data_IF_707899991042
#
_entry.id   IF_707899991042
#
_cell.length_a   1.000
_cell.length_b   1.000
_cell.length_c   1.000
_cell.angle_alpha   90.00
_cell.angle_beta   90.00
_cell.angle_gamma   90.00
#
_symmetry.space_group_name_H-M   'P 1'
#
loop_
_entity.id
_entity.type
_entity.pdbx_description
1 polymer ?
#
# COMPACT_ATOMS: atom_id res chain seq x y z
N UNK A 1 5.86 -15.78 12.73
CA UNK A 1 5.80 -14.97 11.26
C UNK A 1 4.26 -15.01 11.69
N UNK A 2 3.04 -13.44 11.82
CA UNK A 2 2.30 -12.87 11.86
C UNK A 2 2.03 -12.49 10.27
N UNK A 3 0.66 -13.10 9.29
CA UNK A 3 0.10 -12.20 8.60
C UNK A 3 -1.25 -12.00 9.03
N UNK A 4 -1.68 -10.30 8.58
CA UNK A 4 -2.22 -9.38 9.24
C UNK A 4 -2.90 -8.88 8.09
N UNK A 5 -4.00 -8.03 8.27
CA UNK A 5 -5.25 -7.67 7.19
C UNK A 5 -6.33 -6.38 7.93
N UNK A 6 -6.91 -5.95 7.19
CA UNK A 6 -7.95 -5.18 7.56
C UNK A 6 -8.90 -5.22 6.21
N UNK A 7 -10.04 -5.87 6.07
CA UNK A 7 -10.64 -5.41 4.87
C UNK A 7 -11.45 -3.55 4.63
N UNK A 8 -11.61 -3.58 3.40
CA UNK A 8 -11.69 -1.78 3.08
C UNK A 8 -13.01 -1.34 3.74
N UNK A 9 -14.34 -2.27 3.50
CA UNK A 9 -15.49 -1.57 4.50
C UNK A 9 -16.50 -2.49 4.65
N UNK A 10 -17.41 -2.54 5.27
CA UNK A 10 -18.89 -3.75 5.84
C UNK A 10 -19.35 -3.43 3.98
N UNK A 11 -20.33 -4.24 3.97
CA UNK A 11 -20.39 -5.23 4.43
C UNK A 11 -19.56 -6.72 4.75
N UNK A 12 -18.23 -6.86 3.85
CA UNK A 12 -17.83 -7.80 4.13
C UNK A 12 -16.30 -8.04 4.95
N UNK A 13 -16.32 -9.06 6.32
CA UNK A 13 -15.57 -8.82 7.30
C UNK A 13 -13.83 -9.40 6.71
N UNK A 14 -12.89 -8.55 7.01
CA UNK A 14 -11.74 -9.41 6.88
C UNK A 14 -11.60 -10.93 7.29
N UNK A 15 -12.18 -11.50 7.71
CA UNK A 15 -12.07 -13.23 7.90
C UNK A 15 -13.15 -13.49 6.52
N UNK A 16 -14.13 -13.20 6.24
CA UNK A 16 -14.63 -13.89 5.03
C UNK A 16 -13.78 -13.49 3.88
N UNK A 17 -12.71 -12.56 3.73
CA UNK A 17 -12.08 -12.50 2.30
C UNK A 17 -11.05 -13.47 2.74
N UNK A 18 -10.58 -13.66 4.10
CA UNK A 18 -9.30 -14.31 3.82
C UNK A 18 -9.72 -15.93 3.92
N UNK A 19 -11.04 -16.45 4.08
CA UNK A 19 -11.53 -17.22 3.57
C UNK A 19 -11.62 -17.31 2.18
N UNK A 20 -12.48 -16.79 1.10
CA UNK A 20 -12.19 -16.87 -0.23
C UNK A 20 -11.12 -16.94 -1.18
N UNK A 21 -9.84 -15.66 0.26
CA UNK A 21 -8.81 -16.02 -0.79
C UNK A 21 -7.74 -17.26 -0.52
N UNK A 22 -8.55 -17.86 0.60
CA UNK A 22 -7.46 -19.30 0.58
C UNK A 22 -6.56 -18.49 2.16
N UNK A 23 -6.31 -17.76 2.26
CA UNK A 23 -5.38 -17.10 3.16
C UNK A 23 -4.84 -17.79 4.26
N UNK A 24 -5.74 -18.20 5.25
CA UNK A 24 -5.97 -19.50 6.31
C UNK A 24 -5.21 -20.52 6.12
N UNK A 25 -5.52 -21.07 4.91
CA UNK A 25 -5.06 -22.22 4.03
C UNK A 25 -3.62 -22.35 4.03
N UNK A 26 -3.53 -21.00 3.65
CA UNK A 26 -1.77 -20.59 3.55
C UNK A 26 -0.95 -20.25 4.16
N UNK A 27 -1.65 -19.83 5.13
CA UNK A 27 -0.73 -19.22 6.84
C UNK A 27 -0.72 -20.80 7.45
N UNK A 28 -1.30 -21.11 7.38
CA UNK A 28 -1.42 -22.98 8.41
C UNK A 28 -0.38 -23.48 7.67
N UNK A 29 -0.47 -23.92 6.33
CA UNK A 29 0.85 -24.61 6.02
C UNK A 29 2.02 -24.36 6.12
N UNK A 30 1.88 -22.80 5.87
CA UNK A 30 3.49 -22.19 6.50
C UNK A 30 4.04 -21.62 8.11
N UNK A 31 3.19 -22.42 8.61
CA UNK A 31 3.02 -21.92 9.95
C UNK A 31 2.98 -20.79 10.88
N UNK A 32 2.29 -20.03 9.88
CA UNK A 32 2.11 -18.68 10.16
C UNK A 32 0.69 -18.17 10.84
N UNK A 33 0.77 -17.59 11.78
CA UNK A 33 -0.23 -16.78 12.43
C UNK A 33 -1.16 -15.79 11.76
N UNK A 34 -2.20 -15.67 11.94
CA UNK A 34 -3.71 -14.87 11.48
C UNK A 34 -3.88 -13.94 12.29
N UNK A 35 -3.78 -12.52 12.03
CA UNK A 35 -4.26 -11.42 13.01
C UNK A 35 -4.98 -10.69 12.09
N UNK A 36 -6.47 -10.54 12.59
CA UNK A 36 -7.68 -9.77 11.73
C UNK A 36 -7.85 -8.58 12.29
N UNK A 37 -6.99 -7.49 11.87
CA UNK A 37 -6.82 -5.84 12.12
C UNK A 37 -8.22 -5.71 13.21
N UNK A 38 -9.06 -5.64 12.41
CA UNK A 38 -10.32 -4.93 13.32
C UNK A 38 -10.99 -5.96 14.45
N UNK A 39 -10.03 -7.18 14.81
CA UNK A 39 -10.81 -7.90 15.80
C UNK A 39 -10.15 -7.72 16.75
N UNK A 40 -8.79 -6.92 16.84
CA UNK A 40 -7.59 -6.91 17.41
C UNK A 40 -7.64 -5.41 18.26
N UNK A 41 -6.34 -4.93 18.84
CA UNK A 41 -6.21 -4.27 19.75
C UNK A 41 -5.13 -2.74 18.82
N UNK A 42 -6.36 -0.89 18.65
CA UNK A 42 -5.28 -0.43 18.30
C UNK A 42 -4.44 0.33 19.33
N UNK A 43 -3.62 1.16 18.90
CA UNK A 43 -2.19 1.78 19.56
C UNK A 43 -2.24 3.42 18.79
N UNK A 44 -2.70 4.39 19.38
CA UNK A 44 -2.85 5.67 18.75
C UNK A 44 -0.54 5.68 18.31
N UNK A 45 -0.86 6.76 17.63
CA UNK A 45 0.28 7.09 16.90
C UNK A 45 0.07 8.76 16.04
N UNK A 46 1.55 8.96 16.81
CA UNK A 46 1.32 10.42 16.34
C UNK A 46 1.54 10.68 14.73
N UNK A 47 1.59 11.55 13.60
CA UNK A 47 2.17 11.93 12.71
C UNK A 47 2.54 12.95 13.08
N UNK A 48 3.33 13.04 11.40
CA UNK A 48 4.30 14.60 11.28
C UNK A 48 3.06 15.08 10.48
N UNK A 49 2.36 15.52 9.88
CA UNK A 49 1.21 15.33 9.00
C UNK A 49 0.24 16.78 9.41
N UNK A 50 -0.07 17.23 8.57
CA UNK A 50 -0.90 18.67 9.04
C UNK A 50 -2.42 18.37 8.59
N UNK A 51 -2.73 17.23 8.40
CA UNK A 51 -4.09 16.44 7.84
C UNK A 51 -4.74 15.35 9.36
N UNK A 52 -3.64 15.03 9.29
CA UNK A 52 -3.86 13.82 10.67
C UNK A 52 -2.70 14.72 11.85
N UNK A 53 -3.27 13.98 13.11
CA UNK A 53 -2.07 14.59 14.18
C UNK A 53 -2.14 13.55 14.25
N UNK A 54 -2.95 12.52 14.92
CA UNK A 54 -3.03 11.12 14.87
C UNK A 54 -3.39 10.16 14.19
N UNK A 55 -3.24 9.21 13.98
CA UNK A 55 -4.58 7.91 14.23
C UNK A 55 -3.89 6.43 15.14
N UNK A 56 -4.77 5.52 14.73
CA UNK A 56 -4.89 4.20 15.69
C UNK A 56 -4.23 3.03 14.45
N UNK A 57 -3.35 2.68 15.05
CA UNK A 57 -2.62 1.19 14.30
C UNK A 57 -2.24 0.45 14.99
N UNK A 58 -3.28 -0.87 14.21
CA UNK A 58 -3.29 -2.35 14.34
C UNK A 58 -1.85 -2.60 15.58
N UNK A 59 -2.27 -3.40 16.45
CA UNK A 59 -0.95 -3.25 17.55
C UNK A 59 0.56 -4.02 17.20
N UNK A 60 -0.13 -4.94 16.53
CA UNK A 60 1.06 -6.30 15.94
C UNK A 60 1.85 -5.46 15.07
N UNK A 61 1.32 -4.66 14.19
CA UNK A 61 2.27 -4.00 13.27
C UNK A 61 3.34 -3.00 14.13
N UNK A 62 3.23 -2.38 15.37
CA UNK A 62 4.08 -1.83 16.03
C UNK A 62 5.25 -2.47 16.87
N UNK A 63 4.66 -3.97 17.06
CA UNK A 63 5.53 -4.74 18.26
C UNK A 63 5.84 -6.03 17.62
N UNK A 64 6.39 -5.99 16.01
CA UNK A 64 6.56 -6.87 15.10
C UNK A 64 8.45 -6.27 14.97
N UNK A 65 8.87 -7.33 15.12
CA UNK A 65 10.75 -6.55 14.64
C UNK A 65 10.66 -6.85 13.36
N UNK A 66 10.23 -6.70 12.55
CA UNK A 66 10.13 -6.52 11.02
C UNK A 66 9.12 -6.78 10.25
N UNK A 67 8.32 -5.70 9.80
CA UNK A 67 7.36 -5.43 9.05
C UNK A 67 7.38 -5.57 7.21
N UNK A 68 7.03 -6.20 7.23
CA UNK A 68 6.71 -6.28 5.26
C UNK A 68 5.25 -6.23 4.50
N UNK A 69 5.00 -5.25 3.81
CA UNK A 69 3.90 -5.31 2.82
C UNK A 69 3.93 -5.99 1.66
N UNK A 70 3.05 -6.71 1.62
CA UNK A 70 2.70 -7.82 0.52
C UNK A 70 1.71 -6.83 -0.69
N UNK A 71 2.32 -6.04 -1.37
CA UNK A 71 1.26 -5.10 -2.18
C UNK A 71 1.08 -5.68 -3.49
N UNK A 72 -0.30 -5.18 -4.23
CA UNK A 72 -0.74 -5.11 -5.84
C UNK A 72 -0.45 -3.97 -6.10
N UNK A 73 0.44 -4.43 -7.32
CA UNK A 73 0.54 -3.50 -8.30
C UNK A 73 -0.52 -2.80 -8.94
N UNK A 74 -1.66 -1.44 -9.24
CA UNK A 74 -2.88 -1.23 -9.76
C UNK A 74 -3.11 0.61 -9.52
N UNK A 75 -3.89 0.73 -10.73
CA UNK A 75 -4.33 2.01 -10.61
C UNK A 75 -5.76 1.96 -9.52
N UNK A 76 -6.12 3.19 -9.14
CA UNK A 76 -6.37 3.23 -8.41
C UNK A 76 -7.62 4.75 -8.71
N UNK A 77 -8.75 4.69 -9.04
CA UNK A 77 -10.10 6.12 -9.77
C UNK A 77 -10.05 7.04 -8.93
N UNK A 78 -9.92 7.23 -7.46
CA UNK A 78 -9.59 8.31 -6.66
C UNK A 78 -7.94 8.84 -6.05
N UNK A 79 -7.14 8.04 -5.54
CA UNK A 79 -5.80 8.24 -5.70
C UNK A 79 -4.82 7.94 -6.63
N UNK A 80 -5.01 8.09 -7.95
CA UNK A 80 -4.77 7.43 -9.09
C UNK A 80 -3.65 5.69 -9.16
N UNK A 81 -3.53 5.79 -8.51
CA UNK A 81 -2.18 4.23 -8.01
C UNK A 81 -2.56 3.83 -6.77
N UNK A 82 -2.43 2.93 -6.69
CA UNK A 82 -2.36 2.15 -5.07
C UNK A 82 -0.83 1.08 -5.01
N UNK A 83 -0.28 1.49 -4.46
CA UNK A 83 1.08 0.74 -4.59
C UNK A 83 1.13 0.55 -2.77
N UNK A 84 2.60 0.80 -2.29
CA UNK A 84 3.25 1.16 -0.96
C UNK A 84 2.53 2.30 -0.25
N UNK A 85 2.53 2.61 -0.61
CA UNK A 85 2.53 4.39 0.34
C UNK A 85 0.89 3.88 1.02
N UNK A 86 -0.35 3.64 -0.17
CA UNK A 86 -1.73 3.87 -0.20
C UNK A 86 -1.61 2.33 0.71
N UNK A 87 -1.13 1.36 0.72
CA UNK A 87 -1.24 0.11 1.51
C UNK A 87 -1.80 0.22 2.95
N UNK A 88 -0.41 1.17 3.66
CA UNK A 88 -0.77 1.74 5.26
C UNK A 88 -2.33 2.28 5.08
N UNK A 89 -2.81 2.51 4.32
CA UNK A 89 -4.36 2.72 4.31
C UNK A 89 -5.31 1.47 5.36
N UNK A 90 -4.46 0.06 5.13
CA UNK A 90 -5.14 -1.15 5.48
C UNK A 90 -4.38 -1.15 7.38
N UNK A 91 -3.35 -0.66 7.41
CA UNK A 91 -2.55 -0.73 8.73
C UNK A 91 -3.48 0.30 9.82
N UNK A 92 -4.53 1.04 9.34
CA UNK A 92 -4.78 2.26 10.21
C UNK A 92 -6.70 1.60 10.22
N UNK A 93 -6.82 2.02 11.88
CA UNK A 93 -8.64 1.57 11.95
C UNK A 93 -9.69 2.20 11.27
N UNK A 94 -10.49 1.74 10.69
CA UNK A 94 -11.36 2.03 9.48
C UNK A 94 -11.96 3.36 10.12
N UNK A 95 -12.50 4.26 11.37
CA UNK A 95 -12.69 5.25 11.75
C UNK A 95 -11.63 6.35 10.60
N UNK A 96 -10.66 6.06 10.72
CA UNK A 96 -9.52 6.99 10.32
C UNK A 96 -9.63 6.70 8.81
N UNK A 97 -9.70 6.17 7.90
CA UNK A 97 -9.95 5.65 6.82
C UNK A 97 -11.20 6.35 6.14
N UNK A 98 -12.42 6.32 7.14
CA UNK A 98 -13.61 7.15 6.57
C UNK A 98 -13.04 8.89 6.51
N UNK A 99 -12.44 9.40 7.17
CA UNK A 99 -11.49 10.93 7.05
C UNK A 99 -10.82 11.04 5.32
N UNK A 100 -10.38 9.91 4.89
CA UNK A 100 -9.78 9.78 3.72
C UNK A 100 -10.56 10.85 2.99
N UNK A 101 -12.23 10.57 2.63
CA UNK A 101 -13.10 10.82 1.90
C UNK A 101 -13.57 12.32 2.01
N UNK A 102 -13.59 12.83 3.05
CA UNK A 102 -14.01 13.72 3.27
C UNK A 102 -13.03 15.47 3.10
N UNK A 103 -13.36 16.78 2.65
CA UNK A 103 -12.51 17.83 2.93
C UNK A 103 -11.25 18.04 1.60
N UNK A 104 -11.48 17.13 0.64
CA UNK A 104 -10.63 17.26 -0.97
C UNK A 104 -8.95 16.63 0.13
N UNK A 105 -7.80 16.66 -0.55
CA UNK A 105 -6.77 15.87 -0.06
C UNK A 105 -6.40 14.80 0.18
N UNK A 106 -7.39 14.00 -0.84
CA UNK A 106 -7.43 12.26 -0.34
C UNK A 106 -5.86 11.66 -1.00
N UNK A 107 -4.55 12.45 -1.52
CA UNK A 107 -4.06 12.09 -1.75
C UNK A 107 -2.65 12.19 -1.12
N UNK A 108 -2.60 13.52 -0.88
CA UNK A 108 -1.83 13.77 0.23
C UNK A 108 -2.17 13.23 2.05
N UNK A 109 -3.40 12.89 2.33
CA UNK A 109 -3.68 11.99 3.62
C UNK A 109 -3.64 10.71 3.66
N UNK A 110 -3.48 10.28 2.30
CA UNK A 110 -2.63 9.14 2.06
C UNK A 110 -1.30 8.86 2.36
N UNK A 111 -0.86 10.14 1.77
CA UNK A 111 1.07 10.13 1.96
C UNK A 111 1.19 10.36 3.53
N UNK A 112 -0.24 10.71 4.11
CA UNK A 112 0.56 10.71 5.75
C UNK A 112 0.01 9.66 6.74
N UNK A 113 -0.98 8.90 6.29
CA UNK A 113 -1.04 7.73 7.04
C UNK A 113 0.11 6.82 6.60
N UNK A 114 0.73 6.58 5.38
CA UNK A 114 2.07 6.10 5.09
C UNK A 114 3.41 6.30 6.03
N UNK A 115 3.14 7.67 6.71
CA UNK A 115 3.73 7.85 8.15
C UNK A 115 4.06 7.02 9.05
N UNK A 116 2.50 6.28 9.55
CA UNK A 116 2.33 5.95 10.48
C UNK A 116 2.92 4.56 11.28
N UNK A 117 3.66 3.76 9.77
CA UNK A 117 4.22 2.58 10.09
C UNK A 117 5.61 2.93 9.13
N UNK A 118 6.40 2.23 9.43
CA UNK A 118 7.50 2.13 8.62
C UNK A 118 7.62 0.29 8.44
N UNK A 119 7.40 0.19 6.84
CA UNK A 119 7.81 -1.42 6.17
C UNK A 119 9.78 -1.55 6.45
N UNK A 120 10.29 -2.83 6.68
CA UNK A 120 12.10 -3.20 6.46
C UNK A 120 11.56 -3.53 4.91
N UNK A 121 10.46 -4.04 4.47
CA UNK A 121 10.89 -4.68 2.90
C UNK A 121 9.35 -4.47 2.53
N UNK A 122 9.29 -4.17 1.40
CA UNK A 122 7.66 -3.57 0.28
C UNK A 122 7.85 -4.83 -0.48
N UNK A 123 7.30 -6.38 -0.99
CA UNK A 123 6.89 -6.59 -1.84
C UNK A 123 5.61 -6.56 -2.81
N UNK A 124 5.87 -6.01 -4.04
CA UNK A 124 4.53 -5.45 -5.22
C UNK A 124 4.60 -6.63 -6.02
N UNK A 125 3.64 -7.10 -5.76
CA UNK A 125 2.83 -8.62 -6.82
C UNK A 125 2.37 -7.33 -8.30
N UNK A 126 3.10 -7.71 -9.08
CA UNK A 126 2.70 -6.61 -10.55
C UNK A 126 2.56 -8.19 -12.14
N UNK A 127 2.05 -9.50 -11.43
CA UNK A 127 2.10 -10.54 -12.48
C UNK A 127 0.54 -9.99 -13.16
N UNK A 128 -0.09 -9.14 -12.61
CA UNK A 128 -1.42 -8.82 -12.95
C UNK A 128 -1.56 -7.53 -12.23
N UNK A 129 -1.76 -6.41 -13.50
CA UNK A 129 -2.63 -5.22 -12.54
C UNK A 129 -3.63 -4.42 -13.35
N UNK A 130 -4.20 -3.68 -12.61
CA UNK A 130 -5.37 -2.55 -12.93
C UNK A 130 -4.49 -1.27 -13.43
N UNK A 131 -4.80 -1.43 -15.35
CA UNK A 131 -3.68 -0.25 -15.89
C UNK A 131 -4.89 1.05 -15.87
N UNK A 132 -6.38 0.56 -15.27
CA UNK A 132 -7.57 1.70 -15.53
C UNK A 132 -8.03 1.28 -14.42
N UNK A 133 -8.97 2.16 -13.90
CA UNK A 133 -9.91 1.72 -12.97
C UNK A 133 -9.30 1.73 -11.68
N UNK A 134 -9.59 0.42 -11.05
CA UNK A 134 -9.08 0.10 -9.45
C UNK A 134 -10.04 0.48 -8.66
N UNK A 135 -9.80 0.24 -7.15
CA UNK A 135 -9.79 -1.06 -6.78
C UNK A 135 -10.51 -2.59 -7.38
N UNK A 136 -11.58 -2.27 -7.68
CA UNK A 136 -12.35 -3.41 -7.50
C UNK A 136 -12.79 -3.25 -9.09
N UNK A 137 -13.18 -2.80 -9.60
CA UNK A 137 -13.41 -2.66 -10.80
C UNK A 137 -12.63 -1.60 -11.89
N UNK A 138 -11.96 -2.34 -13.05
CA UNK A 138 -11.34 -1.55 -14.10
C UNK A 138 -10.56 -2.33 -15.30
N UNK A 139 -9.90 -2.50 -16.27
CA UNK A 139 -8.83 -2.61 -16.80
C UNK A 139 -7.67 -3.64 -15.96
N UNK A 140 -7.74 -4.92 -16.32
CA UNK A 140 -6.46 -5.90 -15.56
C UNK A 140 -5.85 -6.29 -17.22
N UNK A 141 -4.33 -6.07 -17.06
CA UNK A 141 -3.37 -6.33 -17.58
C UNK A 141 -2.21 -7.25 -17.20
N UNK A 142 -1.51 -7.63 -17.91
CA UNK A 142 -0.28 -8.58 -17.47
C UNK A 142 0.62 -7.22 -17.13
N UNK A 143 1.57 -7.14 -15.90
CA UNK A 143 3.26 -6.68 -15.82
C UNK A 143 3.58 -7.68 -16.19
N UNK A 144 3.86 -8.47 -15.32
CA UNK A 144 4.78 -9.50 -15.30
C UNK A 144 6.00 -9.31 -14.76
N UNK A 145 5.93 -8.58 -13.84
CA UNK A 145 7.30 -7.75 -12.96
C UNK A 145 7.00 -8.35 -11.03
N UNK A 146 7.79 -8.54 -10.37
CA UNK A 146 7.68 -8.65 -9.11
C UNK A 146 8.95 -7.03 -8.43
N UNK A 147 8.31 -6.52 -8.09
CA UNK A 147 9.06 -5.62 -7.62
C UNK A 147 9.65 -5.77 -5.73
N UNK A 148 10.56 -5.50 -5.40
CA UNK A 148 11.05 -5.21 -4.06
C UNK A 148 11.53 -4.20 -3.69
N UNK A 149 11.55 -3.39 -2.61
CA UNK A 149 12.59 -2.44 -1.94
C UNK A 149 12.09 -1.95 -0.38
N UNK A 150 13.54 -1.23 0.02
CA UNK A 150 13.22 -0.92 1.38
C UNK A 150 12.44 0.43 1.51
N UNK A 151 12.09 1.42 -0.03
CA UNK A 151 11.98 2.61 -0.24
C UNK A 151 10.55 2.61 -0.57
N UNK A 152 9.79 3.42 0.32
CA UNK A 152 8.43 3.44 -0.36
C UNK A 152 8.34 4.40 -1.69
N UNK A 153 9.02 5.22 -1.07
CA UNK A 153 8.56 6.26 -2.44
C UNK A 153 9.14 5.60 -3.84
N UNK A 154 10.43 5.30 -3.83
CA UNK A 154 10.87 4.64 -4.88
C UNK A 154 10.51 3.66 -5.46
N UNK A 155 9.86 2.44 -4.75
CA UNK A 155 8.72 1.58 -5.49
C UNK A 155 7.52 1.99 -5.76
N UNK A 156 7.36 3.25 -5.50
CA UNK A 156 5.56 3.18 -5.89
C UNK A 156 5.77 4.46 -7.08
N UNK A 157 7.21 4.72 -7.60
CA UNK A 157 8.03 5.57 -8.71
C UNK A 157 7.70 4.64 -9.58
N UNK A 158 8.55 3.68 -9.25
CA UNK A 158 9.07 2.44 -10.20
C UNK A 158 7.51 1.35 -10.50
N UNK A 159 6.57 1.08 -9.74
CA UNK A 159 5.20 0.81 -10.12
C UNK A 159 4.91 1.43 -10.49
N UNK A 160 4.88 3.05 -10.65
CA UNK A 160 3.90 4.32 -11.54
C UNK A 160 4.21 3.60 -13.06
N UNK A 161 5.87 3.64 -12.96
CA UNK A 161 6.52 3.94 -14.47
C UNK A 161 5.69 2.37 -15.37
N UNK A 162 6.15 1.00 -14.36
CA UNK A 162 5.98 -0.27 -14.96
C UNK A 162 4.36 -0.88 -15.46
N UNK A 163 3.51 0.21 -14.54
CA UNK A 163 1.39 0.62 -15.35
C UNK A 163 2.18 1.32 -16.59
N UNK A 164 2.83 2.52 -16.58
CA UNK A 164 2.96 3.42 -17.77
C UNK A 164 3.50 2.96 -19.04
N UNK A 165 4.24 1.44 -18.97
CA UNK A 165 4.95 0.65 -19.94
C UNK A 165 3.81 0.09 -20.97
N UNK A 166 2.06 -0.11 -20.00
CA UNK A 166 1.47 -0.74 -20.75
C UNK A 166 0.59 -0.10 -21.24
N UNK A 167 0.33 -0.36 -22.92
CA UNK A 167 -0.60 0.07 -23.26
C UNK A 167 -2.34 0.55 -23.33
N UNK A 168 -2.35 1.59 -22.66
CA UNK A 168 -3.78 1.82 -22.61
C UNK A 168 -4.27 1.92 -20.74
N UNK A 169 -3.08 2.38 -20.06
CA UNK A 169 -2.84 2.82 -18.94
C UNK A 169 -3.86 3.96 -18.38
N UNK A 170 -3.97 4.68 -17.37
CA UNK A 170 -4.65 5.49 -17.08
C UNK A 170 -3.24 6.90 -16.69
N UNK A 171 -2.21 6.02 -15.99
CA UNK A 171 -1.25 7.09 -15.54
C UNK A 171 -0.73 7.79 -16.34
N UNK A 172 -0.59 8.97 -16.53
CA UNK A 172 -0.34 9.68 -18.11
C UNK A 172 0.85 10.93 -17.63
N UNK A 173 0.51 11.12 -16.27
CA UNK A 173 2.20 11.93 -15.41
C UNK A 173 3.50 11.40 -15.08
N UNK A 174 4.56 11.87 -15.12
CA UNK A 174 5.37 11.81 -14.53
C UNK A 174 5.03 11.48 -13.19
N UNK A 175 5.58 10.13 -12.31
CA UNK A 175 5.95 9.67 -11.10
C UNK A 175 5.63 10.88 -10.05
N UNK A 176 6.93 12.01 -10.44
CA UNK A 176 6.94 12.97 -9.33
C UNK A 176 5.95 13.94 -9.33
N UNK A 177 5.15 13.75 -10.54
CA UNK A 177 3.91 14.83 -10.41
C UNK A 177 2.96 14.73 -9.71
N UNK A 178 2.84 12.91 -9.12
CA UNK A 178 1.61 12.67 -8.38
C UNK A 178 1.76 13.45 -6.90
N UNK A 179 0.50 13.86 -6.45
CA UNK A 179 0.39 14.60 -5.28
C UNK A 179 0.82 13.92 -3.75
N UNK A 180 0.14 12.21 -4.33
CA UNK A 180 0.52 11.73 -3.29
C UNK A 180 1.83 11.26 -3.02
N UNK A 181 3.12 10.70 -3.88
CA UNK A 181 4.44 11.25 -3.79
C UNK A 181 5.19 12.28 -3.58
N UNK A 182 4.59 13.44 -4.19
CA UNK A 182 4.77 14.96 -3.60
C UNK A 182 4.75 15.11 -2.03
N UNK A 183 3.39 14.36 -1.71
CA UNK A 183 3.06 14.94 -0.37
C UNK A 183 4.31 13.77 1.01
N UNK A 184 4.57 12.91 0.01
CA UNK A 184 5.40 11.49 0.80
C UNK A 184 6.87 12.43 0.82
N UNK A 185 7.54 12.79 -0.28
CA UNK A 185 8.76 13.15 -0.29
C UNK A 185 8.61 14.57 0.88
N UNK A 186 7.88 15.32 0.77
CA UNK A 186 8.12 16.52 1.56
C UNK A 186 7.81 15.92 3.57
N UNK A 187 7.21 14.79 3.43
CA UNK A 187 7.12 14.33 4.65
C UNK A 187 8.77 13.33 5.27
N UNK A 188 9.44 13.26 4.49
CA UNK A 188 10.31 12.38 4.60
C UNK A 188 10.34 10.93 4.24
N UNK A 189 9.29 10.67 3.51
CA UNK A 189 8.80 8.70 3.70
C UNK A 189 9.66 7.74 2.96
N UNK A 190 10.66 8.61 1.97
CA UNK A 190 11.89 8.03 0.86
C UNK A 190 12.89 8.89 -0.10
N UNK A 191 12.78 8.21 -1.10
CA UNK A 191 13.31 8.56 -2.41
C UNK A 191 13.04 10.06 -2.33
N UNK A 192 13.77 11.57 -2.86
CA UNK A 192 13.01 12.67 -3.16
C UNK A 192 13.26 12.88 -4.76
N UNK A 193 13.56 12.22 -5.61
CA UNK A 193 13.89 12.16 -7.30
C UNK A 193 14.62 10.76 -7.42
N UNK A 194 15.01 10.60 -8.68
CA UNK A 194 15.99 9.63 -9.23
C UNK A 194 16.87 9.25 -8.86
N UNK A 195 17.87 10.16 -8.60
CA UNK A 195 19.57 9.77 -8.56
C UNK A 195 19.75 9.16 -6.97
N UNK A 196 18.10 8.93 -6.37
CA UNK A 196 18.25 8.15 -5.05
C UNK A 196 17.78 6.81 -5.01
N UNK A 197 17.63 6.42 -6.83
CA UNK A 197 16.89 5.50 -6.50
C UNK A 197 17.62 4.33 -7.56
N UNK A 198 18.47 2.88 -7.50
CA UNK A 198 18.89 2.58 -8.16
C UNK A 198 17.84 1.08 -8.15
N UNK A 199 18.03 1.07 -9.73
CA UNK A 199 16.86 0.27 -10.01
C UNK A 199 18.13 -1.52 -10.34
N UNK A 200 17.84 -2.40 -9.31
CA UNK A 200 18.46 -3.74 -9.90
C UNK A 200 17.67 -4.49 -10.24
N UNK A 201 17.77 -5.26 -11.32
CA UNK A 201 17.09 -6.42 -12.18
C UNK A 201 18.10 -7.77 -11.96
N UNK A 202 17.29 -8.57 -11.30
CA UNK A 202 17.80 -10.10 -10.75
C UNK A 202 17.67 -10.60 -12.23
N UNK A 203 18.90 -11.27 -12.29
CA UNK A 203 19.07 -11.90 -13.26
C UNK A 203 17.89 -12.76 -13.94
N UNK A 204 17.90 -13.01 -15.12
CA UNK A 204 17.15 -15.20 -15.02
C UNK A 204 17.91 -15.88 -14.95
N UNK A 205 17.17 -16.78 -14.08
CA UNK A 205 18.06 -17.81 -13.47
C UNK A 205 17.44 -19.10 -14.53
#
# INVERSE_FOLDING_TARGET
MIVGESSRHPPTSTRYEFRRAGVFAACRRAGAEVAIFPEGEWTPVRLRGSLFRWVEVARPLLECDRLIYACCLKTHWLSKFSISLKHSVGCVRPRHRARLHFGGHFEERVAELAGAVQPSLIVVDGRQCYVRGGPCYGVVREANVLLAAGDRVAIDVQGIREIQRIPGNALRHDPWQYRQLQHAVRLGLGAANDDQIALVQAGSC
#
